data_IF_986070692997
#
_entry.id   IF_986070692997
#
_cell.length_a   1.000
_cell.length_b   1.000
_cell.length_c   1.000
_cell.angle_alpha   90.00
_cell.angle_beta   90.00
_cell.angle_gamma   90.00
#
_symmetry.space_group_name_H-M   'P 1'
#
loop_
_entity.id
_entity.type
_entity.pdbx_description
1 polymer ?
#
# COMPACT_ATOMS: atom_id res chain seq x y z
N UNK A 1 4.09 -5.97 19.12
CA UNK A 1 3.30 -6.46 17.69
C UNK A 1 4.21 -7.30 17.32
N UNK A 2 3.96 -8.89 16.31
CA UNK A 2 4.54 -9.70 15.80
C UNK A 2 4.76 -9.10 14.81
N UNK A 3 6.02 -9.76 13.93
CA UNK A 3 7.18 -9.84 12.78
C UNK A 3 6.25 -10.44 11.63
N UNK A 4 5.25 -10.66 12.10
CA UNK A 4 3.99 -11.44 10.78
C UNK A 4 3.78 -10.04 10.38
N UNK A 5 2.74 -9.46 11.02
CA UNK A 5 1.86 -8.63 10.76
C UNK A 5 2.27 -7.34 9.74
N UNK A 6 3.02 -6.99 9.90
CA UNK A 6 4.02 -6.28 8.85
C UNK A 6 3.60 -6.63 7.60
N UNK A 7 4.15 -8.19 7.27
CA UNK A 7 4.82 -8.52 5.95
C UNK A 7 3.03 -9.02 5.35
N UNK A 8 2.07 -8.99 6.08
CA UNK A 8 0.90 -9.21 5.15
C UNK A 8 0.13 -8.23 4.66
N UNK A 9 0.56 -6.77 5.60
CA UNK A 9 0.30 -5.24 5.18
C UNK A 9 0.85 -5.17 3.82
N UNK A 10 2.19 -5.31 3.96
CA UNK A 10 2.79 -5.21 2.57
C UNK A 10 2.55 -5.86 1.47
N UNK A 11 2.21 -7.18 1.70
CA UNK A 11 1.55 -7.32 0.81
C UNK A 11 0.59 -7.06 -0.16
N UNK A 12 -0.68 -6.35 0.92
CA UNK A 12 -1.74 -6.61 0.57
C UNK A 12 -1.68 -4.94 -0.18
N UNK A 13 -0.88 -4.35 0.30
CA UNK A 13 -0.60 -2.74 -0.15
C UNK A 13 -0.08 -2.80 -1.41
N UNK A 14 0.95 -3.68 -1.53
CA UNK A 14 1.47 -4.66 -3.04
C UNK A 14 0.61 -4.33 -3.79
N UNK A 15 0.15 -5.62 -3.67
CA UNK A 15 -1.31 -5.99 -4.87
C UNK A 15 -2.49 -5.22 -4.49
N UNK A 16 -2.58 -4.07 -3.72
CA UNK A 16 -3.77 -3.39 -4.26
C UNK A 16 -3.08 -2.12 -5.15
N UNK A 17 -1.90 -1.62 -5.01
CA UNK A 17 -1.17 -0.95 -6.27
C UNK A 17 -1.11 -1.45 -7.58
N UNK A 18 -0.93 -2.86 -7.49
CA UNK A 18 -0.61 -3.55 -8.72
C UNK A 18 -2.06 -3.61 -9.51
N UNK A 19 -3.65 -4.03 -8.69
CA UNK A 19 -4.90 -3.76 -9.24
C UNK A 19 -5.27 -2.64 -9.98
N UNK A 20 -5.13 -1.61 -9.28
CA UNK A 20 -4.78 -0.05 -9.55
C UNK A 20 -4.44 -0.15 -11.00
N UNK A 21 -3.03 -0.42 -11.05
CA UNK A 21 -2.13 -0.09 -12.45
C UNK A 21 -2.39 -0.79 -13.30
N UNK A 22 -3.59 -1.90 -13.54
CA UNK A 22 -3.85 -2.61 -14.54
C UNK A 22 -3.96 -1.86 -15.92
N UNK A 23 -4.44 -0.57 -16.36
CA UNK A 23 -4.43 0.75 -17.09
C UNK A 23 -2.85 0.19 -17.83
N UNK A 24 -2.28 0.20 -17.30
CA UNK A 24 -0.38 0.22 -17.76
C UNK A 24 -0.18 -1.05 -17.98
N UNK A 25 -0.19 -2.15 -17.66
CA UNK A 25 0.58 -3.54 -17.90
C UNK A 25 0.82 -3.98 -19.15
N UNK A 26 0.20 -3.50 -19.95
CA UNK A 26 0.46 -3.87 -21.67
C UNK A 26 1.68 -3.93 -21.83
N UNK A 27 3.03 -3.42 -21.28
CA UNK A 27 3.90 -3.61 -21.66
C UNK A 27 5.27 -4.42 -20.73
N UNK A 28 5.70 -5.39 -21.12
CA UNK A 28 6.26 -6.44 -20.33
C UNK A 28 8.05 -6.09 -20.38
N UNK A 29 8.33 -5.03 -19.16
CA UNK A 29 9.52 -4.83 -18.96
C UNK A 29 10.27 -5.64 -17.54
N UNK A 30 11.68 -5.88 -18.44
CA UNK A 30 12.60 -7.24 -18.08
C UNK A 30 12.33 -6.55 -16.41
N UNK A 31 12.17 -5.74 -16.19
CA UNK A 31 12.56 -5.46 -14.12
C UNK A 31 11.77 -6.02 -13.80
N UNK A 32 10.35 -6.25 -14.51
CA UNK A 32 9.46 -7.42 -13.88
C UNK A 32 9.59 -8.92 -13.81
N UNK A 33 10.47 -9.40 -14.62
CA UNK A 33 10.84 -10.83 -14.43
C UNK A 33 11.76 -10.60 -13.27
N UNK A 34 12.57 -10.12 -13.04
CA UNK A 34 13.55 -10.09 -12.33
C UNK A 34 12.80 -10.18 -10.35
N UNK A 35 11.50 -9.29 -10.22
CA UNK A 35 11.07 -9.92 -9.11
C UNK A 35 10.48 -10.78 -9.03
N UNK A 36 10.13 -11.13 -10.09
CA UNK A 36 9.22 -12.56 -10.01
C UNK A 36 10.22 -13.98 -10.10
N UNK A 37 11.78 -13.91 -10.01
CA UNK A 37 12.62 -14.64 -9.59
C UNK A 37 13.17 -14.17 -7.87
N UNK A 38 12.64 -12.98 -7.67
CA UNK A 38 12.94 -12.69 -5.58
C UNK A 38 11.25 -13.50 -5.54
N UNK A 39 10.47 -13.79 -6.02
CA UNK A 39 9.06 -14.11 -5.11
C UNK A 39 9.19 -16.08 -5.80
N UNK A 40 10.04 -16.45 -6.14
CA UNK A 40 10.20 -17.58 -5.89
C UNK A 40 10.66 -18.53 -4.99
N UNK A 41 10.59 -19.54 -4.07
CA UNK A 41 11.30 -19.57 -2.98
C UNK A 41 11.99 -20.80 -3.42
N UNK A 42 13.31 -21.27 -2.76
CA UNK A 42 14.78 -21.64 -3.69
C UNK A 42 14.62 -22.67 -3.02
N UNK A 43 13.65 -24.10 -3.71
CA UNK A 43 14.15 -25.22 -3.82
C UNK A 43 13.06 -26.00 -4.38
N UNK A 44 13.04 -26.39 -5.67
CA UNK A 44 12.51 -27.40 -6.30
C UNK A 44 13.33 -27.61 -7.55
N UNK A 45 13.98 -28.58 -7.18
CA UNK A 45 14.92 -28.92 -8.76
C UNK A 45 14.15 -30.00 -9.26
N UNK A 46 13.86 -29.34 -10.63
CA UNK A 46 13.38 -30.45 -11.48
C UNK A 46 13.32 -31.76 -11.07
N UNK A 47 11.76 -31.71 -11.50
CA UNK A 47 11.21 -33.05 -12.46
C UNK A 47 10.33 -32.59 -13.16
N UNK A 48 10.34 -32.14 -13.99
CA UNK A 48 9.45 -32.68 -15.36
C UNK A 48 10.20 -33.02 -16.64
N UNK A 49 9.58 -34.80 -16.68
CA UNK A 49 9.41 -34.80 -18.05
C UNK A 49 8.65 -34.34 -18.75
N UNK A 50 8.87 -33.44 -20.17
CA UNK A 50 7.72 -33.29 -21.10
C UNK A 50 7.13 -34.37 -21.23
N UNK A 51 6.06 -34.25 -20.70
CA UNK A 51 4.40 -34.47 -21.27
C UNK A 51 3.53 -33.95 -21.39
N UNK A 52 2.72 -33.51 -22.22
CA UNK A 52 1.58 -32.59 -22.09
C UNK A 52 0.41 -34.00 -21.96
N UNK A 53 -0.12 -33.76 -20.34
CA UNK A 53 -1.45 -34.27 -20.13
C UNK A 53 -2.52 -32.82 -19.90
N UNK A 54 -3.49 -32.75 -20.39
CA UNK A 54 -4.68 -31.74 -20.25
C UNK A 54 -5.61 -32.32 -18.69
N UNK A 55 -4.93 -32.46 -17.88
CA UNK A 55 -5.38 -32.76 -16.77
C UNK A 55 -6.22 -31.69 -15.95
N UNK A 56 -7.60 -31.73 -15.73
CA UNK A 56 -8.05 -30.40 -14.79
C UNK A 56 -7.22 -29.63 -14.17
N UNK A 57 -7.66 -28.08 -14.55
CA UNK A 57 -6.58 -27.09 -13.48
C UNK A 57 -8.16 -27.33 -12.62
N UNK A 58 -8.29 -28.01 -11.22
CA UNK A 58 -9.28 -27.34 -10.86
C UNK A 58 -9.10 -26.15 -10.25
N UNK A 59 -10.09 -25.51 -10.73
CA UNK A 59 -10.14 -23.88 -9.93
C UNK A 59 -10.22 -24.05 -8.88
N UNK A 60 -8.90 -24.02 -7.80
CA UNK A 60 -8.62 -23.74 -6.99
C UNK A 60 -9.47 -22.13 -6.87
N UNK A 61 -10.87 -22.28 -6.02
CA UNK A 61 -11.53 -21.19 -5.28
C UNK A 61 -10.76 -20.37 -5.12
N UNK A 62 -10.59 -19.33 -5.16
CA UNK A 62 -10.12 -17.96 -4.13
C UNK A 62 -11.05 -17.71 -3.28
N UNK A 63 -12.46 -17.93 -2.99
CA UNK A 63 -13.21 -17.89 -2.28
C UNK A 63 -13.29 -17.95 -1.27
N UNK A 64 -12.17 -18.90 -0.50
CA UNK A 64 -12.05 -19.58 0.79
C UNK A 64 -11.36 -18.92 1.50
N UNK A 65 -10.57 -17.46 1.39
CA UNK A 65 -9.73 -17.28 1.69
C UNK A 65 -10.06 -15.91 2.48
N UNK A 66 -11.55 -15.77 2.53
CA UNK A 66 -11.92 -14.13 3.18
C UNK A 66 -12.08 -14.70 4.88
N UNK A 67 -11.08 -13.89 5.53
CA UNK A 67 -10.81 -13.96 6.69
C UNK A 67 -11.58 -12.89 7.62
N UNK A 68 -12.44 -13.10 8.07
CA UNK A 68 -14.05 -12.06 8.10
C UNK A 68 -13.47 -10.80 9.31
N UNK A 69 -12.62 -11.97 10.37
CA UNK A 69 -11.68 -11.23 11.57
C UNK A 69 -10.81 -9.84 11.03
N UNK A 70 -10.28 -10.60 10.02
CA UNK A 70 -9.02 -9.89 9.92
C UNK A 70 -9.50 -8.18 8.69
N UNK A 71 -10.59 -8.99 8.37
CA UNK A 71 -11.45 -7.59 7.45
C UNK A 71 -12.17 -6.75 8.76
N UNK A 72 -12.19 -7.05 9.46
CA UNK A 72 -13.03 -6.60 10.68
C UNK A 72 -12.07 -5.29 11.04
N UNK A 73 -10.78 -5.93 11.62
CA UNK A 73 -9.63 -5.23 11.89
C UNK A 73 -9.04 -4.44 11.33
N UNK A 74 -8.78 -4.93 10.02
CA UNK A 74 -8.25 -4.28 8.73
C UNK A 74 -9.07 -2.35 8.74
N UNK A 75 -10.54 -2.72 8.42
CA UNK A 75 -11.82 -1.82 8.54
C UNK A 75 -11.55 -0.69 9.82
N UNK A 76 -11.18 -1.39 11.13
CA UNK A 76 -11.14 -0.95 12.45
C UNK A 76 -10.53 0.57 12.23
N UNK A 77 -9.09 0.03 11.59
CA UNK A 77 -7.67 0.38 11.90
C UNK A 77 -8.08 1.62 10.87
N UNK A 78 -8.64 0.89 9.23
CA UNK A 78 -8.59 2.15 8.44
C UNK A 78 -9.70 3.32 8.69
N UNK A 79 -10.49 2.85 9.28
CA UNK A 79 -11.84 4.10 9.97
C UNK A 79 -11.03 4.90 11.00
N UNK A 80 -10.19 4.09 12.23
CA UNK A 80 -9.62 5.07 12.80
C UNK A 80 -8.61 6.02 12.08
N UNK A 81 -7.71 5.74 11.52
CA UNK A 81 -6.52 6.29 10.79
C UNK A 81 -7.00 7.38 9.63
N UNK A 82 -8.21 7.28 9.04
CA UNK A 82 -9.25 8.00 8.50
C UNK A 82 -9.51 9.55 9.15
N UNK A 83 -10.19 9.31 10.35
CA UNK A 83 -10.83 9.64 11.47
C UNK A 83 -9.25 10.67 11.95
N UNK A 84 -7.91 10.65 12.52
CA UNK A 84 -6.95 10.90 12.34
C UNK A 84 -6.64 11.83 11.48
N UNK A 85 -6.96 11.28 10.01
CA UNK A 85 -5.82 12.12 8.88
C UNK A 85 -7.06 13.63 8.70
N UNK A 86 -8.40 13.60 9.35
CA UNK A 86 -9.24 14.71 8.73
C UNK A 86 -9.22 15.65 10.06
N UNK A 87 -8.95 15.16 11.09
CA UNK A 87 -8.44 15.89 12.27
C UNK A 87 -7.35 16.60 12.35
N UNK A 88 -6.36 16.64 11.73
CA UNK A 88 -4.86 16.95 11.33
C UNK A 88 -4.91 17.61 10.25
N UNK A 89 -5.95 17.38 9.10
CA UNK A 89 -5.85 17.71 7.73
C UNK A 89 -6.58 19.41 8.35
N UNK A 90 -7.99 19.32 8.99
CA UNK A 90 -8.13 20.64 9.29
C UNK A 90 -8.16 21.63 9.96
N UNK A 91 -6.89 21.31 11.56
CA UNK A 91 -6.78 21.79 12.05
C UNK A 91 -5.17 22.29 11.66
N UNK A 92 -4.57 23.42 12.25
CA UNK A 92 -3.33 23.66 12.60
C UNK A 92 -2.81 24.16 14.13
N UNK A 93 -3.66 23.55 14.55
CA UNK A 93 -3.73 24.10 16.55
C UNK A 93 -3.10 23.26 17.17
N UNK A 94 -2.11 23.50 17.62
CA UNK A 94 -0.84 23.53 18.35
C UNK A 94 0.38 22.87 17.76
N UNK A 95 0.39 23.41 16.06
CA UNK A 95 1.38 22.86 15.43
C UNK A 95 2.21 24.47 15.09
N UNK A 96 3.54 23.53 15.47
CA UNK A 96 4.92 24.69 15.60
C UNK A 96 5.18 24.92 13.77
N UNK A 97 5.46 26.00 13.59
CA UNK A 97 5.80 26.47 11.83
C UNK A 97 7.62 25.84 12.33
N UNK A 98 7.44 24.67 11.18
CA UNK A 98 9.13 24.05 11.04
C UNK A 98 9.87 24.70 9.97
N UNK A 99 9.05 24.72 8.18
CA UNK A 99 9.75 25.41 7.51
C UNK A 99 9.12 26.05 6.67
N UNK A 100 8.91 27.62 5.79
CA UNK A 100 8.46 28.19 5.26
C UNK A 100 9.14 27.82 3.75
N UNK A 101 8.70 27.14 3.28
CA UNK A 101 9.28 26.85 1.33
C UNK A 101 8.67 28.05 0.45
N UNK A 102 7.43 28.68 1.02
CA UNK A 102 7.05 29.66 -0.23
C UNK A 102 5.84 30.13 0.59
N UNK A 103 4.50 31.11 0.26
CA UNK A 103 3.56 31.92 0.41
C UNK A 103 2.51 30.98 0.36
N UNK A 104 2.60 30.08 -0.37
CA UNK A 104 1.47 28.69 -0.88
C UNK A 104 2.36 27.74 -0.11
N UNK A 105 3.57 27.18 0.38
CA UNK A 105 3.96 25.88 0.58
C UNK A 105 4.64 26.19 2.23
N UNK A 106 3.51 25.85 3.35
CA UNK A 106 3.86 25.80 4.85
C UNK A 106 4.39 23.73 5.42
N UNK A 107 5.19 23.51 5.92
CA UNK A 107 5.60 22.82 6.68
C UNK A 107 5.76 23.11 7.92
N UNK A 108 4.78 22.01 9.16
CA UNK A 108 4.62 22.38 10.45
C UNK A 108 5.16 21.08 11.28
N UNK A 109 5.10 21.02 12.50
CA UNK A 109 5.51 20.05 12.82
C UNK A 109 4.42 19.75 14.40
N UNK A 110 4.24 18.62 15.07
CA UNK A 110 3.33 18.78 16.24
C UNK A 110 4.15 17.56 17.15
N UNK A 111 4.56 17.54 18.55
CA UNK A 111 4.63 16.12 19.02
C UNK A 111 3.10 16.05 19.88
N UNK A 112 3.44 14.28 19.41
CA UNK A 112 2.34 13.56 20.15
C UNK A 112 2.56 12.47 20.70
N UNK A 113 2.91 13.00 21.95
CA UNK A 113 3.50 11.65 23.20
C UNK A 113 4.71 11.55 23.03
N UNK A 114 5.30 10.29 22.06
CA UNK A 114 7.20 9.96 21.40
C UNK A 114 6.31 9.92 20.02
N UNK A 115 5.56 10.55 19.44
CA UNK A 115 5.29 10.39 18.00
C UNK A 115 5.50 12.06 17.47
N UNK A 116 6.88 12.36 16.26
CA UNK A 116 6.66 13.67 15.77
C UNK A 116 5.74 13.75 14.70
N UNK A 117 4.62 14.64 14.61
CA UNK A 117 3.65 14.66 13.31
C UNK A 117 4.08 15.69 12.63
N UNK A 118 4.46 15.68 11.61
CA UNK A 118 4.61 16.29 10.46
C UNK A 118 3.48 16.95 9.68
N UNK A 119 3.25 18.18 9.33
CA UNK A 119 2.04 18.93 8.13
C UNK A 119 2.36 19.78 7.07
N UNK A 120 2.35 19.45 5.75
CA UNK A 120 2.54 20.16 4.87
C UNK A 120 1.39 20.58 4.12
N UNK A 121 1.22 21.74 4.28
CA UNK A 121 0.21 23.10 3.57
C UNK A 121 0.65 23.42 1.86
N UNK A 122 -0.07 22.48 1.02
CA UNK A 122 0.21 23.48 -0.23
C UNK A 122 -0.42 24.15 -0.70
N UNK A 123 -1.15 25.14 -1.24
CA UNK A 123 -2.10 25.75 -2.14
C UNK A 123 -1.58 25.71 -3.69
N UNK A 124 -2.57 24.92 -4.15
CA UNK A 124 -2.46 24.69 -5.60
C UNK A 124 -3.07 25.78 -6.32
N UNK A 125 -2.65 26.52 -7.50
CA UNK A 125 -3.16 27.82 -8.37
C UNK A 125 -3.88 27.15 -9.46
N UNK A 126 -5.03 27.52 -9.64
CA UNK A 126 -6.37 27.51 -10.96
C UNK A 126 -6.30 25.65 -11.00
N UNK A 127 -6.73 25.16 -10.08
CA UNK A 127 -7.35 23.60 -9.29
C UNK A 127 -7.91 23.36 -10.88
N UNK A 128 -9.02 24.11 -11.81
CA UNK A 128 -9.82 23.82 -12.67
C UNK A 128 -8.89 23.46 -14.02
N UNK A 129 -7.25 23.74 -14.26
CA UNK A 129 -6.90 23.87 -15.33
C UNK A 129 -5.50 22.75 -15.71
N UNK A 130 -6.54 21.81 -15.25
CA UNK A 130 -5.69 20.03 -15.01
C UNK A 130 -6.10 19.92 -16.81
#
# INVERSE_FOLDING_TARGET
MSKGYIKIIFSLLISSVYMSNKTFAAEANSDIEALRKFARPPNIRSIFPNDYSEGAIEEQSFNSCVYPQEIEIAEKVMNEAERLLQYHAESTDDYKLYHKFSKDSIAYYKKHGNTLIFKFNHKIKYPDKA
#
